data_IF_055581342288
#
_entry.id   IF_055581342288
#
_cell.length_a   1.000
_cell.length_b   1.000
_cell.length_c   1.000
_cell.angle_alpha   90.00
_cell.angle_beta   90.00
_cell.angle_gamma   90.00
#
_symmetry.space_group_name_H-M   'P 1'
#
loop_
_entity.id
_entity.type
_entity.pdbx_description
1 polymer ?
#
# COMPACT_ATOMS: atom_id res chain seq x y z
N UNK A 1 -37.46 -44.21 44.61
CA UNK A 1 -38.13 -43.01 44.95
C UNK A 1 -37.32 -42.54 43.52
N UNK A 2 -38.28 -42.45 42.89
CA UNK A 2 -38.11 -41.36 41.70
C UNK A 2 -38.55 -40.44 41.47
N UNK A 3 -37.43 -39.32 41.27
CA UNK A 3 -37.72 -38.02 41.21
C UNK A 3 -37.99 -37.51 39.48
N UNK A 4 -39.44 -37.16 39.56
CA UNK A 4 -39.78 -36.59 38.00
C UNK A 4 -38.86 -35.24 37.73
N UNK A 5 -38.02 -35.06 36.97
CA UNK A 5 -37.85 -33.67 36.64
C UNK A 5 -38.73 -33.46 35.09
N UNK A 6 -39.54 -32.72 35.87
CA UNK A 6 -40.98 -32.24 34.99
C UNK A 6 -40.46 -30.75 34.60
N UNK A 7 -39.71 -31.77 32.69
CA UNK A 7 -39.12 -30.43 32.03
C UNK A 7 -40.43 -29.35 31.69
N UNK A 8 -41.59 -29.72 32.05
CA UNK A 8 -42.48 -29.25 31.55
C UNK A 8 -43.06 -27.61 31.98
N UNK A 9 -42.39 -26.70 31.79
CA UNK A 9 -43.58 -25.27 31.57
C UNK A 9 -42.49 -24.29 31.50
N UNK A 10 -41.12 -24.11 30.54
CA UNK A 10 -40.76 -22.92 30.46
C UNK A 10 -41.89 -22.46 29.53
N UNK A 11 -42.85 -21.49 29.99
CA UNK A 11 -43.74 -20.87 28.71
C UNK A 11 -43.60 -20.68 27.64
N UNK A 12 -44.13 -21.11 26.75
CA UNK A 12 -43.63 -20.96 25.30
C UNK A 12 -42.99 -19.64 24.97
N UNK A 13 -43.18 -18.59 25.19
CA UNK A 13 -42.69 -17.22 25.35
C UNK A 13 -41.14 -17.60 25.36
N UNK A 14 -40.69 -17.95 26.78
CA UNK A 14 -39.59 -17.74 26.87
C UNK A 14 -38.39 -19.11 25.65
N UNK A 15 -38.99 -20.19 25.06
CA UNK A 15 -38.70 -20.40 24.29
C UNK A 15 -38.59 -19.96 22.79
N UNK A 16 -39.39 -19.04 22.71
CA UNK A 16 -39.67 -18.32 21.11
C UNK A 16 -38.51 -17.11 21.61
N UNK A 17 -38.36 -17.06 22.64
CA UNK A 17 -37.36 -15.70 23.25
C UNK A 17 -35.85 -16.12 22.87
N UNK A 18 -35.68 -17.30 23.41
CA UNK A 18 -34.33 -18.22 23.29
C UNK A 18 -33.87 -18.20 22.02
N UNK A 19 -35.06 -18.56 21.25
CA UNK A 19 -34.95 -18.92 19.90
C UNK A 19 -34.66 -18.20 18.78
N UNK A 20 -35.38 -17.02 19.18
CA UNK A 20 -34.69 -15.90 18.24
C UNK A 20 -33.51 -15.06 19.12
N UNK A 21 -32.78 -15.22 20.20
CA UNK A 21 -31.68 -14.76 20.82
C UNK A 21 -30.66 -15.40 19.86
N UNK A 22 -30.60 -16.99 20.24
CA UNK A 22 -29.72 -17.97 19.17
C UNK A 22 -29.72 -17.50 17.88
N UNK A 23 -31.04 -17.24 17.11
CA UNK A 23 -31.01 -16.59 15.38
C UNK A 23 -30.03 -15.36 15.89
N UNK A 24 -30.56 -14.67 16.53
CA UNK A 24 -29.73 -13.42 16.18
C UNK A 24 -27.98 -13.72 16.69
N UNK A 25 -27.20 -14.42 17.89
CA UNK A 25 -26.33 -14.70 18.17
C UNK A 25 -25.40 -15.23 16.55
N UNK A 26 -25.85 -16.47 15.90
CA UNK A 26 -25.83 -16.81 15.14
C UNK A 26 -25.36 -16.25 13.93
N UNK A 27 -26.48 -14.59 13.78
CA UNK A 27 -26.39 -13.85 12.91
C UNK A 27 -24.90 -13.24 12.80
N UNK A 28 -25.20 -12.76 13.71
CA UNK A 28 -24.05 -11.95 14.48
C UNK A 28 -22.61 -12.45 14.43
N UNK A 29 -22.14 -13.98 15.06
CA UNK A 29 -21.35 -14.85 14.95
C UNK A 29 -20.60 -15.15 12.93
N UNK A 30 -22.07 -14.86 12.20
CA UNK A 30 -21.63 -14.75 10.53
C UNK A 30 -21.29 -14.08 10.64
N UNK A 31 -21.26 -12.36 11.00
CA UNK A 31 -21.10 -11.57 10.48
C UNK A 31 -19.90 -11.02 10.54
N UNK A 32 -19.54 -11.33 12.27
CA UNK A 32 -18.13 -11.31 12.51
C UNK A 32 -16.85 -12.47 12.06
N UNK A 33 -17.72 -13.72 11.79
CA UNK A 33 -16.88 -14.24 11.40
C UNK A 33 -16.38 -14.56 9.57
N UNK A 34 -17.31 -13.89 9.20
CA UNK A 34 -17.17 -13.96 7.86
C UNK A 34 -16.28 -12.23 7.20
N UNK A 35 -15.73 -11.37 8.62
CA UNK A 35 -15.75 -10.32 8.37
C UNK A 35 -16.34 -9.31 7.21
N UNK A 36 -17.39 -9.43 7.34
CA UNK A 36 -18.29 -8.52 6.67
C UNK A 36 -18.25 -7.36 7.18
N UNK A 37 -18.15 -6.98 8.21
CA UNK A 37 -17.70 -5.47 8.77
C UNK A 37 -16.64 -5.30 8.09
N UNK A 38 -16.23 -3.78 7.55
CA UNK A 38 -14.78 -3.30 7.48
C UNK A 38 -13.99 -3.12 8.80
N UNK A 39 -12.94 -3.11 8.47
CA UNK A 39 -12.22 -2.77 9.99
C UNK A 39 -12.66 -1.10 9.96
N UNK A 40 -11.98 -1.05 11.06
CA UNK A 40 -12.06 0.38 11.98
C UNK A 40 -11.26 0.63 11.67
N UNK A 41 -9.80 0.69 11.70
CA UNK A 41 -8.31 0.73 11.47
C UNK A 41 -7.82 0.05 10.38
N UNK A 42 -7.15 1.10 9.61
CA UNK A 42 -6.06 0.80 8.52
C UNK A 42 -4.71 1.11 8.98
N UNK A 43 -3.61 0.68 8.24
CA UNK A 43 -2.31 1.18 8.28
C UNK A 43 -2.00 1.14 7.16
N UNK A 44 -1.62 2.15 6.03
CA UNK A 44 -1.61 2.70 5.19
C UNK A 44 0.21 3.07 4.38
N UNK A 45 1.53 2.24 4.51
CA UNK A 45 2.19 2.83 3.20
C UNK A 45 2.52 3.78 2.48
N UNK A 46 2.70 4.84 2.65
CA UNK A 46 2.75 5.91 1.45
C UNK A 46 4.03 6.20 0.96
N UNK A 47 4.73 7.22 1.51
CA UNK A 47 6.23 7.70 0.97
C UNK A 47 7.06 8.67 1.66
N UNK A 48 7.92 9.63 1.39
CA UNK A 48 8.49 10.34 2.02
C UNK A 48 7.06 11.30 3.18
N UNK A 49 7.53 12.08 4.01
CA UNK A 49 6.48 13.32 4.40
C UNK A 49 6.28 14.08 3.09
N UNK A 50 5.27 14.38 2.65
CA UNK A 50 5.20 15.80 1.39
C UNK A 50 5.55 15.48 0.33
N UNK A 51 5.90 14.19 -0.16
CA UNK A 51 5.50 13.34 -1.10
C UNK A 51 4.04 12.86 -1.94
N UNK A 52 3.77 13.27 -3.14
CA UNK A 52 2.80 13.06 -3.48
C UNK A 52 1.94 11.49 -3.03
N UNK A 53 2.75 10.79 -2.84
CA UNK A 53 1.85 9.39 -2.10
C UNK A 53 1.42 9.84 -0.73
N UNK A 54 2.47 10.76 0.57
CA UNK A 54 1.73 10.87 1.52
C UNK A 54 0.44 11.99 1.15
N UNK A 55 0.76 13.23 0.50
CA UNK A 55 0.07 13.96 0.43
C UNK A 55 -1.46 13.39 0.20
N UNK A 56 -1.63 12.20 -0.91
CA UNK A 56 -2.62 10.88 -0.97
C UNK A 56 -2.80 10.47 -0.07
N UNK A 57 -2.26 9.66 0.54
CA UNK A 57 -2.77 9.31 1.89
C UNK A 57 -3.04 10.14 2.79
N UNK A 58 -3.07 11.29 3.11
CA UNK A 58 -3.59 12.28 3.87
C UNK A 58 -4.79 12.78 3.37
N UNK A 59 -5.31 12.94 2.21
CA UNK A 59 -6.54 12.93 1.69
C UNK A 59 -7.44 11.52 2.43
N UNK A 60 -6.80 10.28 1.70
CA UNK A 60 -7.93 9.11 2.14
C UNK A 60 -7.76 9.43 3.67
N UNK A 61 -6.83 9.26 4.39
CA UNK A 61 -7.37 9.83 5.62
C UNK A 61 -8.17 10.35 5.59
N UNK A 62 -8.16 11.64 5.93
CA UNK A 62 -9.68 12.40 5.48
C UNK A 62 -10.92 11.91 5.43
N UNK A 63 -11.17 11.00 3.85
CA UNK A 63 -12.35 10.67 3.63
C UNK A 63 -12.76 9.46 4.38
N UNK A 64 -11.70 8.44 4.69
CA UNK A 64 -12.17 7.42 5.48
C UNK A 64 -12.54 7.60 7.12
N UNK A 65 -12.21 8.96 7.91
CA UNK A 65 -12.54 9.44 8.86
C UNK A 65 -14.02 9.73 8.89
N UNK A 66 -14.67 9.92 7.73
CA UNK A 66 -16.08 10.26 7.16
C UNK A 66 -17.03 9.18 7.59
N UNK A 67 -16.36 8.02 7.32
CA UNK A 67 -17.11 6.66 7.50
C UNK A 67 -16.57 6.07 8.63
N UNK A 68 -15.67 6.53 9.28
CA UNK A 68 -15.81 6.10 11.03
C UNK A 68 -14.44 5.27 10.83
N UNK A 69 -13.24 5.28 9.93
CA UNK A 69 -12.05 4.69 9.89
C UNK A 69 -10.92 5.22 10.15
N UNK A 70 -10.53 4.45 10.86
CA UNK A 70 -8.99 5.69 11.43
C UNK A 70 -8.33 5.11 10.01
N UNK A 71 -7.10 6.22 9.32
CA UNK A 71 -6.00 5.54 8.97
C UNK A 71 -4.90 5.92 9.38
N UNK A 72 -3.90 4.97 9.88
CA UNK A 72 -2.43 5.30 10.05
C UNK A 72 -1.67 5.00 8.81
N UNK A 73 -1.09 6.56 8.54
CA UNK A 73 -0.36 6.87 7.58
C UNK A 73 1.22 6.51 8.21
N UNK A 74 1.80 5.06 7.37
CA UNK A 74 2.96 4.84 7.51
C UNK A 74 3.94 5.41 6.53
N UNK A 75 5.16 6.80 7.14
CA UNK A 75 5.98 7.07 6.48
C UNK A 75 6.92 5.95 6.10
N UNK A 76 7.53 5.97 4.80
CA UNK A 76 8.60 5.15 3.68
C UNK A 76 9.41 6.28 3.30
N UNK A 77 10.45 5.64 2.16
CA UNK A 77 11.04 6.18 1.37
C UNK A 77 10.09 5.92 0.02
N UNK A 78 9.57 5.14 -0.14
CA UNK A 78 8.58 4.59 -1.17
C UNK A 78 7.90 3.60 -1.65
N UNK A 79 7.95 3.51 -2.76
CA UNK A 79 7.56 2.40 -3.60
C UNK A 79 8.09 1.28 -3.18
N UNK A 80 9.63 0.87 -3.35
CA UNK A 80 10.24 -0.28 -3.00
C UNK A 80 9.77 -0.61 -1.71
N UNK A 81 10.22 0.17 -0.81
CA UNK A 81 9.75 0.25 0.82
C UNK A 81 8.49 -0.74 1.51
N UNK A 82 7.75 0.31 0.58
CA UNK A 82 6.04 -0.12 0.58
C UNK A 82 5.92 -1.86 -0.05
N UNK A 83 6.71 -1.97 -0.75
CA UNK A 83 6.80 -3.68 -1.55
C UNK A 83 7.03 -4.24 -0.78
N UNK A 84 8.42 -3.96 0.04
CA UNK A 84 8.90 -4.90 0.51
C UNK A 84 8.52 -4.72 1.79
N UNK A 85 7.22 -3.80 2.56
CA UNK A 85 6.55 -4.10 4.03
C UNK A 85 5.60 -4.92 3.57
N UNK A 86 4.62 -4.30 2.43
CA UNK A 86 3.81 -5.60 1.82
C UNK A 86 3.82 -6.66 1.53
N UNK A 87 5.17 -7.70 1.00
CA UNK A 87 5.46 -8.44 1.03
C UNK A 87 5.81 -9.52 2.50
N UNK A 88 6.11 -8.41 3.52
CA UNK A 88 6.23 -9.14 5.27
C UNK A 88 4.92 -9.12 5.78
N UNK A 89 4.39 -10.61 5.86
CA UNK A 89 3.06 -10.42 6.75
C UNK A 89 3.13 -10.06 7.54
N UNK A 90 4.74 -10.08 8.92
CA UNK A 90 4.74 -9.41 9.62
C UNK A 90 4.52 -7.77 10.14
N UNK A 91 4.59 -7.14 8.69
CA UNK A 91 4.36 -5.93 8.99
C UNK A 91 3.08 -5.02 9.28
N UNK A 92 1.75 -5.75 9.26
CA UNK A 92 0.92 -5.22 9.80
C UNK A 92 0.39 -4.38 9.03
N UNK A 93 0.62 -4.36 7.86
CA UNK A 93 0.22 -2.93 6.81
C UNK A 93 -1.14 -3.87 6.18
N UNK A 94 -2.06 -3.11 5.84
CA UNK A 94 -3.31 -3.38 5.44
C UNK A 94 -3.25 -3.14 3.67
N UNK A 95 -2.57 -1.55 3.38
CA UNK A 95 -2.87 -0.84 2.19
C UNK A 95 -1.26 -0.38 1.60
N UNK A 96 -1.01 -0.24 0.51
CA UNK A 96 -0.05 0.26 0.27
C UNK A 96 -0.06 1.18 -1.03
N UNK A 97 1.06 1.95 -1.35
CA UNK A 97 0.82 2.91 -2.25
C UNK A 97 2.47 2.61 -3.26
N UNK A 98 2.05 1.87 -4.75
CA UNK A 98 3.31 1.19 -5.40
C UNK A 98 3.05 1.81 -6.50
N UNK A 99 4.63 2.14 -7.20
CA UNK A 99 4.44 2.81 -8.22
C UNK A 99 4.23 1.31 -9.17
N UNK A 100 3.95 1.60 -10.60
CA UNK A 100 3.15 0.90 -11.60
C UNK A 100 4.49 -0.32 -12.17
N UNK A 101 4.76 -1.41 -12.37
CA UNK A 101 6.18 -2.12 -13.07
C UNK A 101 6.87 -2.66 -11.66
N UNK A 102 6.79 -2.01 -10.23
CA UNK A 102 7.55 -3.05 -9.26
C UNK A 102 7.02 -4.14 -9.06
N UNK A 103 7.79 -5.05 -9.13
CA UNK A 103 7.33 -6.33 -9.03
C UNK A 103 7.11 -6.84 -7.46
N UNK A 104 6.08 -7.78 -7.03
CA UNK A 104 5.41 -8.07 -5.89
C UNK A 104 6.42 -9.66 -5.88
N UNK A 105 6.66 -9.92 -4.54
CA UNK A 105 6.81 -11.22 -4.86
C UNK A 105 5.48 -12.56 -4.05
N UNK A 106 4.47 -11.60 -3.24
CA UNK A 106 3.55 -11.99 -2.29
C UNK A 106 2.07 -12.19 -3.14
N UNK A 107 1.97 -13.32 -4.51
CA UNK A 107 0.67 -13.84 -5.02
C UNK A 107 -0.41 -13.70 -3.94
N UNK A 108 -0.58 -13.34 -2.82
CA UNK A 108 -1.79 -13.03 -2.52
C UNK A 108 -1.91 -11.68 -2.26
N UNK A 109 -1.26 -10.67 -2.54
CA UNK A 109 -1.58 -9.11 -2.80
C UNK A 109 -2.54 -8.91 -4.29
N UNK A 110 -3.43 -7.69 -3.77
CA UNK A 110 -4.33 -7.36 -4.80
C UNK A 110 -3.95 -5.81 -5.29
N UNK A 111 -3.86 -5.67 -6.32
CA UNK A 111 -4.46 -3.92 -6.81
C UNK A 111 -5.58 -3.84 -6.90
N UNK A 112 -6.24 -3.20 -6.00
CA UNK A 112 -7.65 -2.32 -5.66
C UNK A 112 -7.38 -1.17 -6.86
N UNK A 113 -7.02 -0.65 -6.89
CA UNK A 113 -7.51 0.57 -7.95
C UNK A 113 -5.26 1.29 -8.76
N UNK A 114 -5.43 2.01 -9.51
CA UNK A 114 -4.81 2.95 -10.23
C UNK A 114 -5.29 4.26 -9.86
N UNK A 115 -4.51 4.73 -9.03
CA UNK A 115 -4.87 6.29 -8.30
C UNK A 115 -4.54 7.10 -9.58
N UNK A 116 -3.38 7.63 -9.92
CA UNK A 116 -2.79 8.03 -10.83
C UNK A 116 -1.60 7.52 -11.33
N UNK A 117 -1.66 8.70 -12.97
CA UNK A 117 -0.49 8.16 -13.97
C UNK A 117 0.77 8.80 -13.68
N UNK A 118 1.74 8.04 -13.42
CA UNK A 118 3.16 8.27 -13.12
C UNK A 118 4.35 8.75 -14.32
N UNK A 119 4.30 9.91 -15.05
CA UNK A 119 5.18 9.60 -15.84
C UNK A 119 6.41 9.55 -15.47
N UNK A 120 7.43 8.66 -16.40
CA UNK A 120 8.97 9.19 -16.24
C UNK A 120 9.41 10.24 -16.82
N UNK A 121 10.18 11.30 -16.25
CA UNK A 121 10.51 12.54 -17.01
C UNK A 121 12.09 12.21 -16.81
N UNK A 122 12.43 12.39 -18.11
CA UNK A 122 13.97 12.31 -17.52
C UNK A 122 14.49 13.89 -17.98
N UNK A 123 15.28 14.53 -17.10
CA UNK A 123 15.55 16.29 -17.30
C UNK A 123 16.81 16.45 -17.77
N UNK A 124 17.64 16.73 -18.56
CA UNK A 124 18.98 16.99 -18.95
C UNK A 124 19.42 18.30 -19.01
N UNK A 125 20.76 18.45 -18.47
CA UNK A 125 21.18 19.83 -18.66
C UNK A 125 21.28 20.28 -20.56
N UNK A 126 21.23 21.26 -20.82
CA UNK A 126 21.25 21.50 -22.23
C UNK A 126 22.43 21.63 -22.92
N UNK A 127 23.36 22.50 -21.86
CA UNK A 127 24.75 22.53 -22.12
C UNK A 127 25.38 20.71 -22.17
N UNK A 128 25.24 19.62 -21.76
CA UNK A 128 25.45 18.47 -21.86
C UNK A 128 25.71 18.03 -22.73
N UNK A 129 25.01 18.14 -23.94
CA UNK A 129 25.55 17.62 -25.18
C UNK A 129 24.57 16.12 -25.02
N UNK A 130 23.67 15.66 -24.78
CA UNK A 130 22.71 14.83 -24.53
C UNK A 130 21.92 14.16 -25.70
N UNK A 131 22.12 13.06 -26.60
CA UNK A 131 20.64 12.69 -27.47
C UNK A 131 19.71 12.63 -26.54
N UNK A 132 18.88 12.45 -27.03
CA UNK A 132 17.12 12.42 -26.87
C UNK A 132 16.50 10.77 -26.23
N UNK A 133 17.92 9.90 -26.54
CA UNK A 133 17.37 9.00 -25.58
C UNK A 133 18.56 8.09 -24.20
N UNK A 134 17.96 8.80 -23.43
CA UNK A 134 19.16 8.72 -21.68
C UNK A 134 19.26 7.29 -22.04
N UNK A 135 18.83 6.19 -22.45
CA UNK A 135 19.29 4.57 -22.24
C UNK A 135 20.73 4.39 -22.98
N UNK A 136 21.15 5.63 -23.41
CA UNK A 136 22.66 5.26 -24.34
C UNK A 136 23.32 6.30 -23.40
N UNK A 137 23.05 7.09 -22.68
CA UNK A 137 24.05 8.25 -22.04
C UNK A 137 25.50 7.19 -21.39
N UNK A 138 26.57 7.21 -21.34
CA UNK A 138 27.13 6.65 -21.97
C UNK A 138 28.37 7.15 -20.55
N UNK A 139 29.39 7.36 -19.22
CA UNK A 139 29.76 7.79 -17.99
C UNK A 139 29.00 9.15 -18.16
N UNK A 140 28.05 9.22 -17.70
CA UNK A 140 27.37 10.17 -17.07
C UNK A 140 26.76 10.18 -15.68
N UNK A 141 26.86 11.10 -15.01
CA UNK A 141 26.17 11.38 -13.57
C UNK A 141 24.72 10.77 -13.98
N UNK A 142 24.01 10.36 -13.03
CA UNK A 142 22.66 10.44 -13.53
C UNK A 142 21.93 10.12 -11.94
N UNK A 143 21.25 11.48 -11.54
CA UNK A 143 20.07 11.17 -10.35
C UNK A 143 18.92 10.37 -11.25
N UNK A 144 18.96 9.15 -10.09
CA UNK A 144 17.99 8.06 -9.71
C UNK A 144 16.51 8.29 -8.87
N UNK A 145 16.62 8.94 -8.18
CA UNK A 145 15.91 9.42 -7.19
C UNK A 145 16.72 8.56 -5.57
N UNK A 146 16.21 8.55 -3.88
CA UNK A 146 16.65 8.65 -2.77
C UNK A 146 17.07 6.53 -3.20
N UNK A 147 16.89 5.97 -2.45
CA UNK A 147 17.23 4.40 -2.12
C UNK A 147 15.74 4.03 -1.73
N UNK A 148 15.33 3.11 -1.79
CA UNK A 148 13.60 2.69 -1.69
C UNK A 148 12.72 3.45 -2.79
N UNK A 149 13.32 4.80 -3.36
CA UNK A 149 12.36 5.72 -4.31
C UNK A 149 11.81 4.32 -5.57
N UNK A 150 9.96 4.46 -5.81
CA UNK A 150 9.94 3.84 -7.15
C UNK A 150 10.96 4.18 -8.15
N UNK A 151 11.18 5.55 -8.22
CA UNK A 151 11.84 5.86 -9.63
C UNK A 151 12.65 5.60 -10.23
N UNK A 152 13.57 5.13 -8.79
CA UNK A 152 14.89 4.48 -9.08
C UNK A 152 14.97 3.27 -9.13
N UNK A 153 13.95 2.73 -8.70
CA UNK A 153 13.36 0.84 -8.71
C UNK A 153 13.25 0.78 -10.68
N UNK A 154 12.10 1.66 -10.98
CA UNK A 154 11.89 1.50 -12.73
C UNK A 154 13.02 1.87 -12.84
N UNK A 155 13.76 2.93 -13.06
CA UNK A 155 15.24 3.30 -14.39
C UNK A 155 15.61 2.49 -13.87
N UNK A 156 16.40 1.39 -12.98
CA UNK A 156 16.92 0.30 -12.74
C UNK A 156 16.24 -0.85 -13.23
N UNK A 157 15.10 -1.46 -13.57
CA UNK A 157 14.65 -1.92 -14.38
C UNK A 157 14.73 -1.77 -15.74
N UNK A 158 14.60 -0.57 -16.38
CA UNK A 158 14.03 -0.54 -17.44
C UNK A 158 15.78 -0.48 -18.19
N UNK A 159 16.57 0.18 -17.52
CA UNK A 159 18.08 -0.26 -18.00
C UNK A 159 18.67 -1.29 -18.05
N UNK A 160 17.95 -2.23 -17.34
CA UNK A 160 18.65 -3.32 -17.35
C UNK A 160 17.85 -4.48 -18.33
N UNK A 161 16.58 -4.19 -18.62
CA UNK A 161 15.92 -4.40 -19.59
C UNK A 161 16.07 -3.90 -21.12
N UNK A 162 16.54 -2.67 -20.70
CA UNK A 162 17.72 -1.89 -22.25
C UNK A 162 18.70 -2.14 -22.42
N UNK A 163 19.80 -3.25 -21.65
CA UNK A 163 21.29 -3.31 -21.73
C UNK A 163 21.90 -1.68 -21.55
N UNK A 164 21.28 -0.86 -20.75
CA UNK A 164 21.52 0.42 -20.96
C UNK A 164 23.29 0.50 -19.83
N UNK A 165 23.77 1.10 -20.24
CA UNK A 165 25.18 2.01 -19.95
C UNK A 165 25.57 2.36 -18.52
N UNK A 166 24.01 3.23 -18.64
CA UNK A 166 23.96 4.65 -17.77
C UNK A 166 24.03 4.23 -16.65
N UNK A 167 23.40 2.93 -15.96
CA UNK A 167 23.77 2.00 -14.65
C UNK A 167 24.99 1.62 -14.30
N UNK A 168 25.99 1.49 -15.03
CA UNK A 168 27.31 0.95 -15.08
C UNK A 168 28.50 2.04 -14.43
N UNK A 169 27.84 3.15 -14.55
CA UNK A 169 28.49 4.68 -13.81
C UNK A 169 27.78 5.03 -12.21
N UNK A 170 28.59 4.53 -11.40
CA UNK A 170 28.15 5.03 -10.44
C UNK A 170 26.93 5.51 -10.06
N UNK A 171 26.69 5.41 -8.96
CA UNK A 171 25.48 5.65 -8.10
C UNK A 171 25.61 7.03 -6.86
N UNK A 172 25.65 8.14 -7.52
CA UNK A 172 25.34 9.04 -6.75
C UNK A 172 23.96 9.35 -6.75
N UNK A 173 23.39 8.80 -5.62
CA UNK A 173 22.34 9.04 -4.98
C UNK A 173 22.82 10.53 -4.73
N UNK A 174 22.23 11.91 -5.14
CA UNK A 174 22.17 12.79 -4.50
C UNK A 174 21.50 12.76 -3.46
N UNK A 175 21.92 13.14 -2.59
CA UNK A 175 21.68 13.80 -0.88
C UNK A 175 20.29 14.91 -1.74
N UNK A 176 19.57 14.68 -1.60
CA UNK A 176 18.34 15.38 -1.61
C UNK A 176 17.60 15.88 -2.56
N UNK A 177 17.21 14.69 -3.68
CA UNK A 177 16.15 15.15 -4.35
C UNK A 177 14.83 14.01 -4.26
N UNK A 178 14.63 15.04 -3.03
CA UNK A 178 12.97 14.51 -2.52
C UNK A 178 11.73 14.97 -3.53
N UNK A 179 11.01 14.30 -4.02
CA UNK A 179 10.80 14.47 -5.10
C UNK A 179 10.12 16.14 -4.80
N UNK A 180 9.95 16.69 -5.67
CA UNK A 180 9.26 17.48 -6.61
C UNK A 180 9.36 18.88 -5.81
N UNK A 181 10.48 19.18 -5.48
CA UNK A 181 11.17 21.09 -5.76
C UNK A 181 12.41 20.94 -6.97
N UNK A 182 11.43 21.15 -8.26
CA UNK A 182 12.83 21.86 -9.64
C UNK A 182 12.48 23.28 -8.46
N UNK A 183 13.37 23.59 -8.62
CA UNK A 183 14.42 25.07 -8.46
C UNK A 183 13.98 25.96 -9.76
#
# INVERSE_FOLDING_TARGET
MKWPLSFSRLPAVLLYLLGLLAVIATLYALVVGLRLVPPDHLRMAAGAKGSAYYQFAEQYQTVLAEDGIQLDIIETAGSQDNRELMDDSGSGLDIALIQGGIATKNLNLNALAAVFPEPLLVFARVDAGLGGNPFSWTGKRVALGAEGSGTRAVVKQLATLTRAPILATQDNSSENLVGGKAA
#
